data_IF_586504274040
#
_entry.id   IF_586504274040
#
_cell.length_a   1.000
_cell.length_b   1.000
_cell.length_c   1.000
_cell.angle_alpha   90.00
_cell.angle_beta   90.00
_cell.angle_gamma   90.00
#
_symmetry.space_group_name_H-M   'P 1'
#
loop_
_entity.id
_entity.type
_entity.pdbx_description
1 polymer ?
#
# COMPACT_ATOMS: atom_id res chain seq x y z
N UNK A 1 18.81 -27.05 37.36
CA UNK A 1 17.35 -27.40 36.08
C UNK A 1 18.11 -26.03 35.25
N UNK A 2 18.86 -26.53 34.27
CA UNK A 2 19.95 -25.70 33.43
C UNK A 2 18.64 -24.92 32.31
N UNK A 3 19.29 -23.76 32.08
CA UNK A 3 18.38 -22.78 31.26
C UNK A 3 19.63 -22.90 29.47
N UNK A 4 18.62 -23.22 28.98
CA UNK A 4 19.14 -24.04 27.67
C UNK A 4 18.94 -22.37 26.30
N UNK A 5 19.53 -22.07 26.86
CA UNK A 5 20.03 -21.51 25.20
C UNK A 5 20.06 -21.98 23.60
N UNK A 6 19.31 -21.09 23.29
CA UNK A 6 19.38 -22.01 21.69
C UNK A 6 19.58 -20.61 20.87
N UNK A 7 20.98 -20.89 20.33
CA UNK A 7 21.56 -20.20 19.54
C UNK A 7 21.15 -20.68 18.02
N UNK A 8 20.97 -19.59 17.40
CA UNK A 8 20.24 -20.27 15.76
C UNK A 8 21.60 -19.28 14.55
N UNK A 9 22.46 -20.56 14.31
CA UNK A 9 23.41 -20.09 13.59
C UNK A 9 22.78 -19.79 12.08
N UNK A 10 23.89 -18.83 11.59
CA UNK A 10 23.60 -18.06 10.31
C UNK A 10 24.01 -19.35 9.03
N UNK A 11 23.66 -19.69 8.37
CA UNK A 11 23.83 -20.11 7.12
C UNK A 11 23.25 -19.17 5.99
N UNK A 12 24.39 -18.64 5.50
CA UNK A 12 24.09 -17.52 4.15
C UNK A 12 24.05 -18.70 2.99
N UNK A 13 23.59 -18.90 1.90
CA UNK A 13 23.39 -19.97 0.60
C UNK A 13 23.30 -18.35 -0.21
N UNK A 14 24.56 -18.56 -0.51
CA UNK A 14 25.15 -17.68 -2.01
C UNK A 14 24.40 -18.41 -3.12
N UNK A 15 23.24 -17.56 -4.17
CA UNK A 15 23.07 -17.98 -5.08
C UNK A 15 22.94 -17.26 -6.73
N UNK A 16 24.55 -17.22 -6.94
CA UNK A 16 24.40 -16.47 -8.39
C UNK A 16 24.18 -16.76 -9.50
N UNK A 17 23.30 -15.84 -9.90
CA UNK A 17 22.73 -15.56 -11.31
C UNK A 17 22.59 -14.36 -12.30
N UNK A 18 24.10 -14.14 -12.61
CA UNK A 18 24.47 -13.09 -13.70
C UNK A 18 23.99 -13.51 -14.71
N UNK A 19 23.01 -13.12 -14.99
CA UNK A 19 22.56 -12.68 -16.93
C UNK A 19 21.60 -11.79 -17.05
N UNK A 20 21.61 -10.74 -17.75
CA UNK A 20 20.55 -9.65 -18.37
C UNK A 20 20.84 -8.49 -17.79
N UNK A 21 21.16 -7.55 -17.96
CA UNK A 21 21.19 -6.14 -18.44
C UNK A 21 21.55 -5.18 -17.40
N UNK A 22 22.29 -4.41 -17.31
CA UNK A 22 22.70 -3.77 -15.86
C UNK A 22 22.06 -1.92 -16.92
N UNK A 23 20.36 -2.24 -17.04
CA UNK A 23 19.70 -1.14 -16.06
C UNK A 23 20.49 -0.33 -14.86
N UNK A 24 21.34 0.81 -14.81
CA UNK A 24 20.76 0.95 -13.43
C UNK A 24 19.96 1.27 -12.52
N UNK A 25 19.56 0.10 -11.39
CA UNK A 25 18.17 0.70 -10.61
C UNK A 25 17.99 2.11 -10.82
N UNK A 26 16.63 2.28 -10.91
CA UNK A 26 16.21 3.26 -11.39
C UNK A 26 16.32 4.02 -9.29
N UNK A 27 16.78 4.80 -9.22
CA UNK A 27 16.88 5.15 -7.70
C UNK A 27 15.27 5.23 -6.81
N UNK A 28 15.16 4.43 -5.97
CA UNK A 28 13.76 4.14 -5.56
C UNK A 28 13.38 5.60 -4.64
N UNK A 29 11.92 6.08 -5.48
CA UNK A 29 11.32 7.21 -5.51
C UNK A 29 10.62 7.01 -3.66
N UNK A 30 10.54 6.25 -3.13
CA UNK A 30 9.95 5.98 -1.94
C UNK A 30 11.25 6.56 -1.15
N UNK A 31 12.33 6.23 -1.43
CA UNK A 31 13.32 5.92 -0.30
C UNK A 31 14.05 7.49 -0.39
N UNK A 32 13.52 8.33 -1.64
CA UNK A 32 13.87 10.06 -1.55
C UNK A 32 13.01 10.81 -1.59
N UNK A 33 11.98 10.45 -0.76
CA UNK A 33 10.54 11.36 0.11
C UNK A 33 11.35 12.37 0.52
N UNK A 34 10.92 13.62 0.82
CA UNK A 34 11.98 14.56 1.23
C UNK A 34 10.77 15.01 2.67
N UNK A 35 11.99 15.00 3.85
CA UNK A 35 11.00 15.03 5.38
C UNK A 35 10.03 16.31 4.95
N UNK A 36 9.99 17.27 3.98
CA UNK A 36 9.27 18.23 3.91
C UNK A 36 7.65 18.10 3.33
N UNK A 37 7.59 17.03 2.25
CA UNK A 37 6.50 16.11 2.10
C UNK A 37 5.91 14.69 2.75
N UNK A 38 6.66 14.61 4.27
CA UNK A 38 6.28 13.90 5.30
C UNK A 38 5.31 14.23 5.59
N UNK A 39 4.01 13.64 6.02
CA UNK A 39 3.06 14.52 6.58
C UNK A 39 2.84 14.08 8.42
N UNK A 40 3.52 12.94 8.59
CA UNK A 40 3.80 12.07 9.94
C UNK A 40 4.66 10.98 9.65
N UNK A 41 5.46 10.82 11.01
CA UNK A 41 6.68 10.14 10.97
C UNK A 41 6.20 8.76 12.24
N UNK A 42 6.29 8.14 12.14
CA UNK A 42 6.36 6.66 13.06
C UNK A 42 7.75 5.76 13.55
N UNK A 43 7.67 4.99 14.20
CA UNK A 43 9.13 4.38 14.24
C UNK A 43 9.47 3.81 13.27
N UNK A 44 9.18 2.97 12.26
CA UNK A 44 9.08 2.37 11.07
C UNK A 44 8.43 2.80 9.54
N UNK A 45 7.84 4.04 9.90
CA UNK A 45 6.81 3.96 9.03
C UNK A 45 6.95 5.90 8.57
N UNK A 46 6.65 6.08 7.29
CA UNK A 46 6.33 7.70 7.02
C UNK A 46 4.76 7.65 6.48
N UNK A 47 4.17 8.37 6.37
CA UNK A 47 2.71 8.81 5.73
C UNK A 47 3.03 10.15 4.99
N UNK A 48 2.88 10.38 3.84
CA UNK A 48 2.97 10.75 2.76
C UNK A 48 1.76 11.59 1.81
N UNK A 49 0.95 12.31 0.87
CA UNK A 49 0.10 12.15 -0.20
C UNK A 49 1.02 11.70 -1.27
N UNK A 50 0.43 11.02 -1.47
CA UNK A 50 0.33 10.27 -3.20
C UNK A 50 1.02 11.61 -4.12
N UNK A 51 2.10 11.36 -5.06
CA UNK A 51 2.74 12.25 -5.83
C UNK A 51 1.59 13.29 -6.76
N UNK A 52 0.57 11.78 -7.46
CA UNK A 52 -0.59 12.35 -8.70
C UNK A 52 -1.67 11.80 -7.39
N UNK A 53 -2.78 12.93 -7.56
CA UNK A 53 -4.00 12.85 -6.55
C UNK A 53 -4.90 12.41 -7.14
N UNK A 54 -5.19 12.26 -8.68
CA UNK A 54 -6.27 11.99 -9.63
C UNK A 54 -7.70 12.60 -9.16
N UNK A 55 -7.60 13.54 -8.83
CA UNK A 55 -8.78 14.13 -8.32
C UNK A 55 -9.50 13.91 -7.13
N UNK A 56 -8.71 12.98 -6.61
CA UNK A 56 -9.23 12.86 -4.99
C UNK A 56 -8.79 14.23 -4.32
N UNK A 57 -9.68 14.34 -2.90
CA UNK A 57 -8.83 15.46 -1.68
C UNK A 57 -7.78 15.13 -1.32
N UNK A 58 -7.95 13.62 -0.80
CA UNK A 58 -6.83 12.87 -0.12
C UNK A 58 -6.56 11.79 -0.47
N UNK A 59 -5.02 11.33 -0.75
CA UNK A 59 -4.72 10.01 -1.16
C UNK A 59 -3.36 10.34 -0.65
N UNK A 60 -3.55 9.49 0.93
CA UNK A 60 -2.25 8.98 1.55
C UNK A 60 -1.62 7.94 0.79
N UNK A 61 -0.17 7.56 1.52
CA UNK A 61 0.51 6.91 1.46
C UNK A 61 1.57 6.42 2.91
N UNK A 62 1.56 5.23 3.08
CA UNK A 62 2.34 4.86 4.13
C UNK A 62 3.24 3.57 3.51
N UNK A 63 4.08 3.84 3.70
CA UNK A 63 5.37 3.08 3.33
C UNK A 63 6.48 2.91 4.44
N UNK A 64 7.15 1.84 4.31
CA UNK A 64 8.10 1.81 5.35
C UNK A 64 9.57 2.73 5.38
N UNK A 65 10.49 2.98 5.83
CA UNK A 65 11.19 3.58 6.03
C UNK A 65 12.60 3.05 5.74
N UNK A 66 12.52 1.69 5.89
CA UNK A 66 13.65 0.67 5.03
C UNK A 66 13.16 0.45 3.61
N UNK A 67 13.85 0.49 2.66
CA UNK A 67 13.73 -0.42 1.07
C UNK A 67 13.26 -2.05 1.13
N UNK A 68 12.33 -2.04 1.88
CA UNK A 68 11.88 -3.75 1.96
C UNK A 68 10.37 -3.76 1.36
N UNK A 69 10.83 -4.74 0.01
CA UNK A 69 9.47 -5.47 -0.52
C UNK A 69 8.41 -6.08 -0.17
N UNK A 70 8.74 -6.67 1.00
CA UNK A 70 7.66 -7.40 1.57
C UNK A 70 7.78 -7.54 3.18
N UNK A 71 6.31 -7.14 4.07
CA UNK A 71 6.67 -7.30 5.59
C UNK A 71 6.41 -8.76 5.98
N UNK A 72 6.35 -9.06 7.46
CA UNK A 72 5.16 -10.19 8.49
C UNK A 72 4.50 -9.63 7.99
N UNK A 73 3.26 -10.51 8.80
CA UNK A 73 1.99 -10.16 8.77
C UNK A 73 1.76 -9.32 10.00
N UNK A 74 2.12 -9.40 11.10
CA UNK A 74 2.48 -8.62 11.96
C UNK A 74 2.80 -6.76 11.80
N UNK A 75 3.82 -7.01 10.91
CA UNK A 75 4.04 -5.32 10.37
C UNK A 75 2.98 -4.91 9.44
N UNK A 76 2.20 -6.12 8.56
CA UNK A 76 1.23 -5.69 8.35
C UNK A 76 0.08 -4.63 8.73
N UNK A 77 -0.38 -5.93 9.67
CA UNK A 77 -1.44 -5.52 10.81
C UNK A 77 -1.14 -4.02 11.23
N UNK A 78 -0.06 -3.83 11.67
CA UNK A 78 0.67 -2.30 12.57
C UNK A 78 0.24 -1.49 11.43
N UNK A 79 0.44 -1.60 10.15
CA UNK A 79 0.30 -0.66 8.72
C UNK A 79 -1.23 -0.06 8.76
N UNK A 80 -1.93 -1.12 8.89
CA UNK A 80 -3.69 -0.75 8.69
C UNK A 80 -4.00 0.18 9.98
N UNK A 81 -3.81 -0.27 11.11
CA UNK A 81 -3.89 0.28 12.40
C UNK A 81 -3.40 1.48 12.45
N UNK A 82 -2.08 2.22 12.24
CA UNK A 82 -1.84 3.63 11.78
C UNK A 82 -2.38 4.29 10.46
N UNK A 83 -2.77 3.03 9.35
CA UNK A 83 -4.05 4.24 8.41
C UNK A 83 -5.22 4.44 8.82
N UNK A 84 -6.27 3.89 9.34
CA UNK A 84 -6.73 3.67 10.26
C UNK A 84 -7.13 4.66 10.93
N UNK A 85 -6.10 4.98 12.33
CA UNK A 85 -5.82 5.80 13.15
C UNK A 85 -5.64 7.31 12.62
N UNK A 86 -4.89 7.26 11.54
CA UNK A 86 -4.51 8.63 11.24
C UNK A 86 -5.15 9.34 9.94
N UNK A 87 -6.07 8.24 9.39
CA UNK A 87 -6.99 8.43 8.17
C UNK A 87 -8.37 8.63 8.57
N UNK A 88 -8.71 8.37 9.89
CA UNK A 88 -9.80 9.24 10.65
C UNK A 88 -10.02 10.80 10.63
N UNK A 89 -8.67 11.32 10.93
CA UNK A 89 -8.50 12.80 10.96
C UNK A 89 -8.24 13.23 9.57
N UNK A 90 -7.36 12.79 8.85
CA UNK A 90 -7.62 13.14 6.84
C UNK A 90 -8.77 13.22 6.14
N UNK A 91 -9.88 12.10 6.56
CA UNK A 91 -10.95 11.54 5.62
C UNK A 91 -11.93 12.06 6.30
N UNK A 92 -12.45 13.11 7.38
CA UNK A 92 -12.88 13.28 8.06
C UNK A 92 -14.22 14.13 7.22
N UNK A 93 -14.06 14.84 5.98
CA UNK A 93 -14.53 15.19 5.27
C UNK A 93 -15.34 14.63 4.27
N UNK A 94 -15.53 12.72 4.30
CA UNK A 94 -16.43 11.86 3.82
C UNK A 94 -16.17 11.35 4.69
N UNK A 95 -17.95 10.36 4.46
CA UNK A 95 -18.65 9.21 5.28
C UNK A 95 -17.94 8.09 5.01
N UNK A 96 -17.23 8.04 4.01
CA UNK A 96 -16.35 6.65 3.22
C UNK A 96 -15.30 6.87 2.53
N UNK A 97 -13.88 6.05 2.89
CA UNK A 97 -12.74 6.13 2.47
C UNK A 97 -11.98 4.96 2.10
N UNK A 98 -10.83 4.39 1.65
CA UNK A 98 -10.78 2.84 1.76
C UNK A 98 -8.78 3.02 1.66
N UNK A 99 -9.03 1.63 2.11
CA UNK A 99 -7.44 1.40 1.91
C UNK A 99 -7.24 0.27 0.77
N UNK A 100 -6.32 0.63 0.16
CA UNK A 100 -5.77 -0.53 -1.30
C UNK A 100 -5.48 -1.65 -0.86
N UNK A 101 -5.65 -2.80 -1.58
CA UNK A 101 -4.73 -3.73 -1.14
C UNK A 101 -3.51 -3.51 -2.69
N UNK A 102 -2.17 -3.85 -3.14
CA UNK A 102 -0.47 -3.30 -3.67
C UNK A 102 -1.20 -3.91 -5.37
N UNK A 103 -2.19 -4.08 -5.41
CA UNK A 103 -2.85 -5.09 -7.11
C UNK A 103 -1.98 -4.24 -8.11
N UNK A 104 -1.82 -2.85 -8.04
CA UNK A 104 -1.74 -1.88 -9.39
C UNK A 104 -0.80 -0.74 -8.37
N UNK A 105 0.21 -1.63 -7.79
CA UNK A 105 1.36 -0.46 -7.26
C UNK A 105 2.50 -0.11 -8.16
N UNK A 106 2.74 0.93 -8.39
CA UNK A 106 3.43 0.88 -8.87
C UNK A 106 5.11 1.80 -9.07
N UNK A 107 5.33 1.29 -7.32
CA UNK A 107 6.61 1.95 -7.16
C UNK A 107 6.87 -0.10 -6.51
N UNK A 108 7.63 -0.72 -7.77
CA UNK A 108 8.28 -2.07 -7.05
C UNK A 108 9.23 -2.11 -6.03
N UNK A 109 9.52 -2.94 -5.52
CA UNK A 109 10.61 -3.11 -4.58
C UNK A 109 10.59 -2.47 -2.91
N UNK A 110 9.77 -1.33 -2.85
CA UNK A 110 9.26 -1.09 -1.34
C UNK A 110 8.38 -0.62 -1.01
N UNK A 111 7.85 -1.62 0.11
CA UNK A 111 6.22 -1.73 0.78
C UNK A 111 5.95 -0.62 0.62
N UNK A 112 4.38 -0.35 0.16
CA UNK A 112 3.52 0.88 0.57
C UNK A 112 2.79 0.48 0.32
N UNK A 113 1.41 1.58 1.35
CA UNK A 113 -0.32 1.72 1.39
C UNK A 113 -0.46 2.26 0.79
N UNK A 114 -1.37 2.91 -0.46
CA UNK A 114 -2.28 3.59 -0.48
C UNK A 114 -3.57 3.38 0.22
N UNK A 115 -4.23 4.53 0.70
CA UNK A 115 -5.69 5.15 1.14
C UNK A 115 -6.28 6.23 0.63
N UNK A 116 -7.73 6.41 0.25
CA UNK A 116 -8.05 7.45 -0.44
C UNK A 116 -9.56 7.73 0.15
N UNK A 117 -10.04 8.63 -0.06
CA UNK A 117 -11.88 9.34 -0.76
C UNK A 117 -12.00 8.09 -2.29
N UNK A 118 -13.61 8.11 -1.91
CA UNK A 118 -13.71 7.01 -2.67
C UNK A 118 -14.94 8.45 -3.53
N UNK A 119 -14.16 8.98 -4.22
CA UNK A 119 -14.72 10.01 -5.35
C UNK A 119 -15.49 9.43 -6.87
N UNK A 120 -16.36 9.15 -6.70
CA UNK A 120 -16.67 8.79 -8.62
C UNK A 120 -15.86 9.52 -9.27
N UNK A 121 -15.14 11.15 -9.31
CA UNK A 121 -15.13 11.48 -10.50
C UNK A 121 -13.46 11.36 -10.27
N UNK A 122 -13.11 11.15 -9.70
CA UNK A 122 -11.69 10.76 -9.72
C UNK A 122 -11.16 9.83 -11.07
N UNK A 123 -10.00 10.19 -11.36
CA UNK A 123 -9.43 9.83 -12.27
C UNK A 123 -9.59 8.25 -13.13
N UNK A 124 -9.11 8.02 -11.78
CA UNK A 124 -8.67 5.91 -10.92
C UNK A 124 -10.38 5.35 -10.58
N UNK A 125 -11.38 5.96 -10.77
CA UNK A 125 -12.60 5.23 -10.34
C UNK A 125 -12.67 4.24 -10.49
N UNK A 126 -12.49 3.45 -11.68
CA UNK A 126 -12.58 2.48 -12.88
C UNK A 126 -11.37 1.19 -12.19
N UNK A 127 -10.34 1.81 -11.71
CA UNK A 127 -9.37 1.19 -11.41
C UNK A 127 -9.52 0.70 -9.48
N UNK A 128 -9.82 1.87 -8.39
CA UNK A 128 -10.10 1.76 -7.59
C UNK A 128 -11.55 0.88 -7.14
N UNK A 129 -12.52 0.63 -8.38
CA UNK A 129 -13.50 -0.47 -8.12
C UNK A 129 -12.88 -1.86 -8.08
N UNK A 130 -12.30 -1.73 -9.53
CA UNK A 130 -11.34 -3.14 -9.37
C UNK A 130 -9.97 -3.50 -8.72
N UNK A 131 -9.88 -2.77 -7.73
CA UNK A 131 -8.82 -3.01 -6.21
C UNK A 131 -9.64 -3.38 -5.36
N UNK A 132 -8.99 -4.53 -4.62
CA UNK A 132 -9.44 -4.87 -3.68
C UNK A 132 -9.17 -4.07 -2.43
N UNK A 133 -10.09 -3.77 -1.36
CA UNK A 133 -9.85 -2.49 -0.55
C UNK A 133 -10.50 -2.68 0.43
N UNK A 134 -10.16 -2.49 1.79
CA UNK A 134 -10.93 -2.40 3.16
C UNK A 134 -11.53 -0.79 2.93
N UNK A 135 -13.16 -0.54 3.24
CA UNK A 135 -13.63 0.59 3.46
C UNK A 135 -13.66 0.71 4.88
N UNK A 136 -13.73 2.22 5.07
CA UNK A 136 -14.15 2.60 6.28
C UNK A 136 -14.88 3.71 6.39
N UNK A 137 -16.30 3.00 6.94
CA UNK A 137 -17.35 4.26 7.34
C UNK A 137 -17.12 4.97 8.73
N UNK A 138 -16.78 6.26 8.59
CA UNK A 138 -16.28 7.15 9.55
C UNK A 138 -17.61 7.59 10.49
N UNK A 139 -18.78 7.17 9.84
CA UNK A 139 -20.26 7.88 10.64
C UNK A 139 -20.27 6.45 11.64
N UNK A 140 -20.64 5.36 10.74
CA UNK A 140 -20.43 4.57 11.13
C UNK A 140 -19.64 3.48 12.30
N UNK A 141 -18.37 3.87 11.84
CA UNK A 141 -17.58 3.21 12.08
C UNK A 141 -17.29 2.03 12.56
N UNK A 142 -18.02 1.42 11.06
CA UNK A 142 -17.61 -0.22 10.14
C UNK A 142 -16.48 0.03 9.40
N UNK A 143 -16.18 -1.21 9.26
CA UNK A 143 -15.04 -1.55 8.38
C UNK A 143 -15.72 -3.09 7.68
N UNK A 144 -15.96 -2.50 6.16
CA UNK A 144 -15.60 -3.92 5.35
C UNK A 144 -15.24 -4.00 4.26
N UNK A 145 -15.02 -5.24 3.72
CA UNK A 145 -13.81 -5.59 2.40
C UNK A 145 -14.87 -5.81 1.04
N UNK A 146 -13.75 -5.03 0.10
CA UNK A 146 -14.54 -4.89 -1.07
C UNK A 146 -13.53 -5.27 -2.32
N UNK A 147 -14.24 -6.80 -2.70
CA UNK A 147 -13.72 -7.13 -3.52
C UNK A 147 -14.19 -6.76 -5.07
N UNK A 148 -13.16 -6.86 -6.19
CA UNK A 148 -13.91 -6.36 -7.45
C UNK A 148 -14.58 -8.17 -7.82
N UNK A 149 -15.87 -7.41 -8.40
CA UNK A 149 -16.93 -8.67 -8.88
C UNK A 149 -15.88 -9.14 -10.04
N UNK A 150 -15.70 -10.93 -9.73
CA UNK A 150 -14.94 -11.35 -10.71
C UNK A 150 -15.85 -11.51 -12.36
N UNK A 151 -16.81 -10.75 -12.77
CA UNK A 151 -17.90 -10.67 -13.59
C UNK A 151 -17.54 -9.90 -14.07
N UNK A 152 -16.70 -8.91 -14.69
CA UNK A 152 -17.48 -8.23 -15.98
C UNK A 152 -16.01 -9.23 -17.10
N UNK A 153 -16.67 -10.31 -17.49
CA UNK A 153 -15.61 -10.67 -18.76
C UNK A 153 -16.96 -10.03 -19.79
N UNK A 154 -15.91 -8.88 -20.36
CA UNK A 154 -16.60 -8.28 -21.79
C UNK A 154 -17.30 -9.83 -22.66
N UNK A 155 -18.43 -9.44 -23.18
CA UNK A 155 -19.31 -10.68 -24.01
C UNK A 155 -18.36 -10.49 -25.03
N UNK A 156 -17.28 -11.28 -25.09
CA UNK A 156 -16.69 -11.72 -26.96
C UNK A 156 -17.56 -11.97 -27.56
N UNK A 157 -17.05 -10.51 -28.36
CA UNK A 157 -17.33 -10.59 -29.95
C UNK A 157 -17.33 -11.65 -30.46
N UNK A 158 -18.47 -12.70 -30.99
CA UNK A 158 -18.33 -13.86 -32.14
C UNK A 158 -17.45 -13.47 -32.98
N UNK A 159 -16.37 -13.72 -33.93
CA UNK A 159 -15.86 -13.25 -35.60
C UNK A 159 -16.83 -14.22 -36.04
N UNK A 160 -17.77 -13.37 -37.11
CA UNK A 160 -18.61 -13.90 -37.84
C UNK A 160 -17.99 -13.70 -39.18
#
# INVERSE_FOLDING_TARGET
>A
MEILELHLEKHAVLRTNIDGGTHAAEPCPLCRISQEEVLAEFQRWKLARTKTMKGHRERLMLFHKDHIKTLDEGSIGEAYLLLMKIGSKFFSYTDKWAIFEPVYATVPDHWHRVASDLDRNADDDAQILKTPRMIIDNHQGTLSRAYPDHDSVDPVEDPS
#
